data_IF_169418850704
#
_entry.id   IF_169418850704
#
_cell.length_a   1.000
_cell.length_b   1.000
_cell.length_c   1.000
_cell.angle_alpha   90.00
_cell.angle_beta   90.00
_cell.angle_gamma   90.00
#
_symmetry.space_group_name_H-M   'P 1'
#
loop_
_entity.id
_entity.type
_entity.pdbx_description
1 polymer ?
#
# COMPACT_ATOMS: atom_id res chain seq x y z
N UNK A 1 7.84 -9.85 -1.50
CA UNK A 1 8.95 -9.10 -1.45
C UNK A 1 8.65 -7.77 -0.28
N UNK A 2 8.25 -6.77 -0.93
CA UNK A 2 8.01 -5.32 -0.68
C UNK A 2 7.03 -5.42 0.15
N UNK A 3 5.51 -6.47 0.66
CA UNK A 3 4.57 -6.24 1.43
C UNK A 3 5.36 -7.50 2.60
N UNK A 4 6.62 -7.99 2.58
CA UNK A 4 6.78 -8.23 4.09
C UNK A 4 7.46 -7.44 4.44
N UNK A 5 8.43 -6.23 3.76
CA UNK A 5 9.34 -5.70 4.30
C UNK A 5 8.21 -4.32 4.68
N UNK A 6 7.35 -4.12 4.35
CA UNK A 6 6.51 -3.23 4.72
C UNK A 6 5.60 -3.91 6.30
N UNK A 7 5.77 -4.96 6.21
CA UNK A 7 5.15 -6.23 7.42
C UNK A 7 5.99 -5.43 8.91
N UNK A 8 7.34 -5.92 8.18
CA UNK A 8 8.70 -5.74 9.12
C UNK A 8 8.24 -4.42 9.50
N UNK A 9 8.76 -3.23 8.95
CA UNK A 9 8.52 -1.67 9.16
C UNK A 9 7.16 -1.54 10.15
N UNK A 10 6.26 -1.93 10.24
CA UNK A 10 5.07 -1.88 10.73
C UNK A 10 5.03 -2.42 11.72
N UNK A 11 5.54 -3.69 12.10
CA UNK A 11 6.13 -4.41 13.40
C UNK A 11 6.85 -3.54 14.31
N UNK A 12 7.99 -2.81 13.79
CA UNK A 12 8.62 -1.82 14.19
C UNK A 12 8.24 -0.52 14.96
N UNK A 13 9.11 0.66 15.09
CA UNK A 13 8.87 1.56 15.40
C UNK A 13 9.26 2.30 14.10
N UNK A 14 9.46 1.83 13.13
CA UNK A 14 10.25 2.64 11.90
C UNK A 14 9.28 3.38 11.20
N UNK A 15 8.57 4.03 11.51
CA UNK A 15 7.33 4.65 11.26
C UNK A 15 7.14 5.77 9.50
N UNK A 16 8.93 6.39 10.00
CA UNK A 16 9.03 6.77 8.69
C UNK A 16 9.58 6.61 7.61
N UNK A 17 9.74 5.26 7.77
CA UNK A 17 10.48 4.60 6.81
C UNK A 17 9.43 3.85 6.20
N UNK A 18 8.48 3.38 6.99
CA UNK A 18 7.77 2.68 6.44
C UNK A 18 6.57 3.41 5.23
N UNK A 19 6.40 4.69 5.88
CA UNK A 19 5.59 6.08 5.14
C UNK A 19 6.54 5.61 3.70
N UNK A 20 7.87 6.57 3.82
CA UNK A 20 8.40 6.90 2.44
C UNK A 20 8.33 4.91 1.81
N UNK A 21 8.51 4.03 2.23
CA UNK A 21 8.55 2.95 0.91
C UNK A 21 7.06 2.89 0.85
N UNK A 22 5.87 2.86 1.73
CA UNK A 22 4.64 2.88 0.78
C UNK A 22 4.28 3.92 -0.22
N UNK A 23 5.01 5.41 0.04
CA UNK A 23 4.59 6.64 -1.31
C UNK A 23 5.58 6.02 -2.15
N UNK A 24 6.46 5.74 -2.37
CA UNK A 24 7.50 5.07 -3.25
C UNK A 24 6.93 3.79 -4.06
N UNK A 25 6.08 2.78 -3.32
CA UNK A 25 5.26 1.93 -3.99
C UNK A 25 4.22 2.68 -4.82
N UNK A 26 3.25 3.48 -4.07
CA UNK A 26 2.33 3.93 -4.90
C UNK A 26 2.63 4.99 -6.04
N UNK A 27 3.24 5.49 -5.75
CA UNK A 27 4.22 6.29 -7.00
C UNK A 27 5.29 5.74 -8.06
N UNK A 28 5.77 4.49 -7.54
CA UNK A 28 6.54 3.87 -8.62
C UNK A 28 5.69 2.95 -9.59
N UNK A 29 4.78 2.28 -9.07
CA UNK A 29 4.51 1.34 -9.65
C UNK A 29 3.09 1.44 -9.91
N UNK A 30 2.38 0.08 -11.00
CA UNK A 30 1.18 0.20 -11.04
C UNK A 30 0.05 0.00 -10.18
N UNK A 31 -1.02 0.74 -10.11
CA UNK A 31 -2.20 0.72 -9.21
C UNK A 31 -1.86 -1.12 -8.44
N UNK A 32 -2.36 -2.01 -9.24
CA UNK A 32 -2.24 -3.47 -9.44
C UNK A 32 -0.79 -4.21 -8.88
N UNK A 33 0.33 -3.76 -8.84
CA UNK A 33 1.52 -4.09 -8.37
C UNK A 33 1.48 -3.29 -6.82
N UNK A 34 1.21 -2.05 -6.56
CA UNK A 34 0.98 -1.43 -5.35
C UNK A 34 0.32 -2.66 -4.57
N UNK A 35 -1.13 -2.52 -4.71
CA UNK A 35 -2.37 -3.70 -4.68
C UNK A 35 -2.06 -4.82 -4.19
N UNK A 36 -1.07 -5.47 -5.08
CA UNK A 36 -0.06 -6.74 -4.40
C UNK A 36 0.73 -7.00 -3.08
N UNK A 37 1.19 -5.72 -2.51
CA UNK A 37 2.27 -5.49 -1.32
C UNK A 37 1.38 -5.76 -0.43
N UNK A 38 -0.15 -5.48 -0.68
CA UNK A 38 -0.83 -5.60 0.75
C UNK A 38 -1.52 -7.27 1.42
N UNK A 39 -0.87 -7.89 -0.04
CA UNK A 39 -1.52 -9.72 0.00
C UNK A 39 -0.72 -10.02 1.71
N UNK A 40 0.60 -10.19 1.92
CA UNK A 40 0.95 -10.48 3.77
C UNK A 40 0.18 -10.66 4.71
N UNK A 41 -0.63 -9.21 4.46
CA UNK A 41 -1.42 -9.01 5.71
C UNK A 41 -2.48 -7.83 5.17
N UNK A 42 -3.79 -8.15 4.42
CA UNK A 42 -4.41 -7.07 4.20
C UNK A 42 -5.04 -6.34 5.19
N UNK A 43 -5.31 -6.72 6.42
CA UNK A 43 -6.11 -6.35 7.23
C UNK A 43 -5.37 -4.96 7.93
N UNK A 44 -3.71 -4.85 7.92
CA UNK A 44 -2.81 -3.66 8.26
C UNK A 44 -2.68 -2.81 7.35
N UNK A 45 -2.52 -3.80 6.00
CA UNK A 45 -1.24 -2.91 4.82
C UNK A 45 -2.39 -2.08 3.71
N UNK A 46 -3.67 -2.52 3.70
CA UNK A 46 -4.28 -1.76 2.99
C UNK A 46 -4.76 -0.39 3.36
N UNK A 47 -5.11 -0.13 4.61
CA UNK A 47 -5.04 1.50 5.18
C UNK A 47 -4.27 2.15 4.66
N UNK A 48 -2.96 1.37 4.81
CA UNK A 48 -1.72 2.38 4.89
C UNK A 48 -1.53 2.67 3.34
N UNK A 49 -1.34 1.83 2.98
CA UNK A 49 -1.59 1.40 1.04
C UNK A 49 -2.51 2.87 0.36
N UNK A 50 -3.85 2.89 1.03
CA UNK A 50 -4.89 3.95 0.30
C UNK A 50 -4.58 5.27 1.36
N UNK A 51 -3.71 4.98 2.17
CA UNK A 51 -3.55 6.62 3.01
C UNK A 51 -2.10 7.16 2.06
N UNK A 52 -1.28 6.55 1.78
CA UNK A 52 -0.02 6.59 1.16
C UNK A 52 -0.62 7.10 -0.33
N UNK A 53 -1.49 6.45 -1.00
CA UNK A 53 -2.11 6.94 -2.38
C UNK A 53 -3.09 8.17 -2.39
N UNK A 54 -3.41 8.52 -1.51
CA UNK A 54 -4.34 9.71 -1.48
C UNK A 54 -3.34 11.07 -1.13
N UNK A 55 -2.02 10.94 -0.21
CA UNK A 55 -1.12 11.71 -0.26
C UNK A 55 -0.29 11.85 -1.45
N UNK A 56 -0.77 11.03 -2.62
CA UNK A 56 -0.22 11.56 -4.45
C UNK A 56 -1.25 12.35 -4.96
N UNK A 57 -2.67 11.73 -4.89
CA UNK A 57 -3.67 12.04 -5.44
C UNK A 57 -4.92 11.78 -5.11
N UNK A 58 -6.18 11.86 -5.48
CA UNK A 58 -7.48 11.53 -4.96
C UNK A 58 -7.79 10.62 -6.35
N UNK A 59 -7.14 10.59 -7.59
CA UNK A 59 -7.30 9.89 -8.72
C UNK A 59 -5.91 8.47 -8.49
N UNK A 60 -5.12 8.73 -7.68
CA UNK A 60 -4.58 7.54 -7.32
C UNK A 60 -4.97 6.80 -5.97
N UNK A 61 -5.42 7.28 -5.98
CA UNK A 61 -6.63 6.96 -4.09
C UNK A 61 -7.18 6.02 -4.72
N UNK A 62 -8.49 5.90 -6.15
CA UNK A 62 -9.29 5.68 -6.31
C UNK A 62 -8.77 4.45 -6.99
N UNK A 63 -7.85 4.88 -8.17
CA UNK A 63 -7.06 3.61 -8.86
C UNK A 63 -6.74 1.97 -7.87
N UNK A 64 -5.83 2.67 -6.80
CA UNK A 64 -5.32 1.61 -5.63
C UNK A 64 -6.70 1.10 -5.01
N UNK A 65 -7.75 1.83 -4.89
CA UNK A 65 -8.33 0.61 -3.94
C UNK A 65 -9.40 -0.20 -5.18
N UNK A 66 -9.63 0.22 -6.18
CA UNK A 66 -9.91 -0.12 -7.45
C UNK A 66 -9.29 -1.63 -7.61
N UNK A 67 -7.96 -1.31 -7.93
CA UNK A 67 -6.92 -2.52 -8.08
C UNK A 67 -6.84 -3.74 -6.63
N UNK A 68 -7.40 -3.15 -5.72
CA UNK A 68 -7.20 -3.88 -4.24
C UNK A 68 -8.65 -4.43 -4.50
N UNK A 69 -9.47 -4.30 -4.70
CA UNK A 69 -10.78 -4.51 -5.03
C UNK A 69 -10.89 -6.11 -6.03
N UNK A 70 -10.45 -5.57 -6.88
CA UNK A 70 -9.76 -6.76 -8.15
C UNK A 70 -9.05 -8.12 -7.90
N UNK A 71 -7.94 -7.22 -6.59
CA UNK A 71 -7.39 -8.49 -6.10
C UNK A 71 -8.11 -9.44 -4.94
N UNK A 72 -9.05 -8.93 -4.51
CA UNK A 72 -10.23 -9.43 -3.87
C UNK A 72 -9.27 -8.64 -1.83
N UNK A 73 -8.74 -8.04 -2.07
CA UNK A 73 -7.88 -7.14 -1.02
C UNK A 73 -8.70 -6.43 -0.01
N UNK A 74 -9.63 -6.02 -0.63
CA UNK A 74 -10.47 -4.59 -0.01
C UNK A 74 -12.13 -4.91 -0.46
N UNK A 75 -13.00 -4.44 0.58
CA UNK A 75 -14.31 -4.41 -0.01
C UNK A 75 -14.76 -3.06 -0.65
#
# INVERSE_FOLDING_TARGET
EIGHAALALADGTRHRELRALLDACVRMRTPQDAARTAAPDPGRLVPLLLTAARGVSEERHWDVLHALRVAGLAA
#
